data_IF_173226040637
#
_entry.id   IF_173226040637
#
_cell.length_a   1.000
_cell.length_b   1.000
_cell.length_c   1.000
_cell.angle_alpha   90.00
_cell.angle_beta   90.00
_cell.angle_gamma   90.00
#
_symmetry.space_group_name_H-M   'P 1'
#
loop_
_entity.id
_entity.type
_entity.pdbx_description
1 polymer ?
#
# COMPACT_ATOMS: atom_id res chain seq x y z
N UNK A 1 11.74 1.80 4.17
CA UNK A 1 12.41 1.69 2.17
C UNK A 1 12.36 3.08 1.33
N UNK A 2 13.79 2.99 0.56
CA UNK A 2 13.58 3.75 0.07
C UNK A 2 12.85 3.56 -1.47
N UNK A 3 12.52 4.54 -2.47
CA UNK A 3 11.93 3.69 -3.72
C UNK A 3 13.10 4.16 -4.48
N UNK A 4 13.16 3.70 -5.60
CA UNK A 4 14.12 3.61 -6.83
C UNK A 4 13.36 4.31 -7.53
N UNK A 5 13.89 5.04 -8.61
CA UNK A 5 13.24 6.23 -9.42
C UNK A 5 12.44 4.99 -10.49
N UNK A 6 12.75 3.67 -10.98
CA UNK A 6 11.66 2.90 -11.39
C UNK A 6 10.69 2.58 -10.52
N UNK A 7 10.48 2.57 -9.35
CA UNK A 7 9.12 1.98 -8.66
C UNK A 7 8.71 3.02 -8.56
N UNK A 8 9.43 4.11 -8.24
CA UNK A 8 8.55 5.59 -8.78
C UNK A 8 7.73 5.55 -10.02
N UNK A 9 8.20 5.36 -11.11
CA UNK A 9 7.48 5.14 -12.01
C UNK A 9 6.53 4.59 -12.20
N UNK A 10 6.64 3.01 -11.88
CA UNK A 10 5.53 1.74 -11.79
C UNK A 10 4.08 2.59 -10.69
N UNK A 11 4.45 2.96 -9.58
CA UNK A 11 3.80 3.62 -8.65
C UNK A 11 3.19 4.61 -9.59
N UNK A 12 3.47 5.34 -10.61
CA UNK A 12 2.77 6.61 -10.64
C UNK A 12 2.07 6.04 -12.09
N UNK A 13 2.51 5.03 -12.88
CA UNK A 13 1.48 4.32 -13.56
C UNK A 13 0.29 3.79 -13.15
N UNK A 14 0.28 3.47 -11.73
CA UNK A 14 -0.44 2.20 -11.33
C UNK A 14 -1.56 3.22 -10.94
N UNK A 15 -1.24 4.42 -10.39
CA UNK A 15 -1.73 5.69 -9.88
C UNK A 15 -2.78 5.90 -11.50
N UNK A 16 -1.94 6.64 -12.71
CA UNK A 16 -2.85 6.58 -13.84
C UNK A 16 -3.78 5.92 -14.23
N UNK A 17 -3.55 3.97 -13.85
CA UNK A 17 -4.43 3.17 -14.32
C UNK A 17 -5.29 3.39 -13.47
N UNK A 18 -5.49 3.02 -12.15
CA UNK A 18 -6.97 3.69 -11.16
C UNK A 18 -7.13 4.64 -11.77
N UNK A 19 -7.08 5.41 -12.05
CA UNK A 19 -7.51 6.52 -12.13
C UNK A 19 -8.88 6.43 -13.62
N UNK A 20 -8.44 5.62 -14.72
CA UNK A 20 -8.92 5.16 -15.51
C UNK A 20 -10.31 4.34 -15.15
N UNK A 21 -10.21 3.45 -14.30
CA UNK A 21 -11.12 2.48 -13.63
C UNK A 21 -11.89 3.33 -12.56
N UNK A 22 -11.88 4.63 -12.29
CA UNK A 22 -12.39 5.78 -11.25
C UNK A 22 -12.00 5.05 -9.93
N UNK A 23 -11.11 4.73 -9.70
CA UNK A 23 -10.19 5.01 -8.68
C UNK A 23 -9.42 6.05 -7.96
N UNK A 24 -9.67 6.17 -7.16
CA UNK A 24 -8.92 7.44 -6.63
C UNK A 24 -7.43 7.14 -6.54
N UNK A 25 -6.31 8.14 -7.29
CA UNK A 25 -5.32 8.41 -7.44
C UNK A 25 -4.49 7.53 -6.59
N UNK A 26 -4.27 8.21 -4.98
CA UNK A 26 -3.93 8.24 -4.30
C UNK A 26 -4.16 6.26 -3.40
N UNK A 27 -5.33 5.54 -3.50
CA UNK A 27 -5.34 4.94 -3.39
C UNK A 27 -4.54 3.64 -4.44
N UNK A 28 -5.04 4.15 -5.64
CA UNK A 28 -3.96 3.18 -6.61
C UNK A 28 -2.43 3.31 -6.08
N UNK A 29 -1.79 3.97 -6.00
CA UNK A 29 -0.59 4.18 -5.50
C UNK A 29 0.03 3.83 -4.32
N UNK A 30 -1.05 3.87 -3.42
CA UNK A 30 -0.87 3.00 -1.72
C UNK A 30 -0.96 1.66 -2.47
N UNK A 31 -1.53 0.84 -3.41
CA UNK A 31 -1.74 -0.07 -3.51
C UNK A 31 -0.35 -0.35 -4.40
N UNK A 32 -0.25 -0.10 -5.08
CA UNK A 32 0.95 0.04 -5.88
C UNK A 32 2.33 0.02 -5.53
N UNK A 33 2.57 0.79 -4.20
CA UNK A 33 3.57 0.32 -3.37
C UNK A 33 3.59 -0.51 -2.58
N UNK A 34 2.54 -1.10 -1.89
CA UNK A 34 1.93 -2.47 -1.06
C UNK A 34 2.74 -3.37 -2.31
N UNK A 35 2.30 -3.93 -3.41
CA UNK A 35 2.75 -4.46 -4.37
C UNK A 35 4.14 -5.06 -4.25
N UNK A 36 4.99 -3.90 -4.00
CA UNK A 36 6.38 -3.56 -4.44
C UNK A 36 7.06 -3.83 -2.80
N UNK A 37 6.48 -4.25 -2.02
CA UNK A 37 6.73 -4.10 -0.62
C UNK A 37 6.84 -5.62 -0.44
N UNK A 38 7.73 -6.25 0.11
CA UNK A 38 7.84 -7.65 0.46
C UNK A 38 7.77 -7.97 1.85
N UNK A 39 7.56 -6.90 2.95
CA UNK A 39 7.82 -7.42 3.95
C UNK A 39 6.43 -6.04 4.28
N UNK A 40 5.68 -6.63 5.03
CA UNK A 40 4.38 -5.44 6.17
C UNK A 40 4.92 -3.92 6.88
N UNK A 41 4.10 -3.02 6.00
CA UNK A 41 4.80 -1.54 6.89
C UNK A 41 3.24 -1.07 6.99
N UNK A 42 3.40 0.07 7.59
CA UNK A 42 2.64 1.01 8.66
C UNK A 42 2.23 2.19 7.70
N UNK A 43 1.57 2.37 8.47
CA UNK A 43 0.80 3.82 7.50
C UNK A 43 2.18 4.72 7.72
N UNK A 44 2.75 5.68 8.36
CA UNK A 44 3.85 5.82 8.63
C UNK A 44 4.69 6.17 7.44
N UNK A 45 5.15 4.79 7.45
CA UNK A 45 6.26 4.21 6.16
C UNK A 45 5.16 4.55 5.06
N UNK A 46 4.60 4.69 4.66
CA UNK A 46 3.48 4.83 3.18
C UNK A 46 3.48 6.33 3.48
N UNK A 47 3.40 6.73 4.19
CA UNK A 47 2.90 8.92 3.87
C UNK A 47 4.31 8.80 3.62
N UNK A 48 5.48 9.04 4.16
CA UNK A 48 7.08 8.96 3.79
C UNK A 48 7.40 8.59 2.31
N UNK A 49 7.14 7.76 2.13
CA UNK A 49 7.34 6.98 1.03
C UNK A 49 6.64 7.38 -0.56
N UNK A 50 5.24 7.51 -0.19
CA UNK A 50 4.02 8.34 -1.42
C UNK A 50 4.37 9.71 -1.08
N UNK A 51 4.72 10.34 -0.08
CA UNK A 51 4.43 11.58 0.46
C UNK A 51 3.22 12.14 0.00
N UNK A 52 2.56 11.56 0.95
CA UNK A 52 0.70 11.33 1.12
C UNK A 52 0.39 12.14 2.25
N UNK A 53 -0.25 13.09 2.76
CA UNK A 53 -0.80 12.91 3.81
C UNK A 53 -2.19 11.87 4.59
N UNK A 54 -1.50 11.80 5.74
CA UNK A 54 -1.72 10.66 6.92
C UNK A 54 -4.00 10.19 6.50
N UNK A 55 -4.40 11.57 6.34
CA UNK A 55 -5.49 11.30 5.90
C UNK A 55 -6.10 10.89 4.46
N UNK A 56 -4.80 11.20 3.89
CA UNK A 56 -5.50 10.21 2.35
C UNK A 56 -4.87 8.83 2.39
N UNK A 57 -3.97 8.37 3.49
CA UNK A 57 -3.53 7.21 3.44
C UNK A 57 -4.05 6.26 4.06
N UNK A 58 -5.16 6.87 4.92
CA UNK A 58 -5.99 6.22 6.21
C UNK A 58 -6.95 6.06 5.46
N UNK A 59 -7.45 6.66 4.55
CA UNK A 59 -8.88 6.41 3.53
C UNK A 59 -8.41 5.53 2.74
N UNK A 60 -7.24 5.58 2.02
CA UNK A 60 -6.86 4.67 0.87
C UNK A 60 -6.67 3.47 1.30
N UNK A 61 -6.21 3.45 2.37
CA UNK A 61 -5.96 1.44 3.29
C UNK A 61 -7.55 1.11 3.50
N UNK A 62 -8.53 1.95 3.93
CA UNK A 62 -9.64 1.42 3.90
C UNK A 62 -10.42 1.27 2.88
N UNK A 63 -10.41 1.83 1.99
CA UNK A 63 -10.96 1.07 0.62
C UNK A 63 -10.22 -0.02 0.15
N UNK A 64 -8.84 -0.41 -0.09
CA UNK A 64 -8.28 -1.03 -0.25
C UNK A 64 -8.37 -2.24 0.62
N UNK A 65 -8.75 -2.73 1.92
CA UNK A 65 -9.30 -3.61 2.29
C UNK A 65 -10.73 -3.94 2.53
N UNK A 66 -11.73 -3.26 1.93
CA UNK A 66 -12.84 -3.14 1.56
C UNK A 66 -13.08 -4.29 0.02
N UNK A 67 -12.30 -3.66 -0.72
CA UNK A 67 -11.96 -4.49 -1.73
C UNK A 67 -10.82 -5.86 -1.67
N UNK A 68 -10.53 -5.90 -0.54
CA UNK A 68 -9.80 -7.34 0.27
C UNK A 68 -8.47 -7.23 -0.59
N UNK A 69 -8.00 -6.16 -1.80
CA UNK A 69 -6.80 -6.20 -1.85
C UNK A 69 -5.80 -6.07 -1.01
N UNK A 70 -5.95 -5.49 0.13
CA UNK A 70 -4.54 -5.61 1.27
C UNK A 70 -5.24 -6.46 2.75
N UNK A 71 -4.26 -6.99 3.46
CA UNK A 71 -4.71 -7.28 4.68
C UNK A 71 -3.64 -6.58 6.01
N UNK A 72 -4.32 -6.61 7.49
CA UNK A 72 -3.86 -6.05 8.35
C UNK A 72 -3.27 -7.23 8.72
N UNK A 73 -1.58 -6.78 9.53
CA UNK A 73 -0.96 -7.80 10.23
C UNK A 73 -0.56 -6.94 11.16
N UNK A 74 -0.06 -8.02 12.50
CA UNK A 74 0.23 -7.16 13.47
C UNK A 74 1.85 -7.88 13.42
N UNK A 75 2.82 -7.21 14.21
CA UNK A 75 4.92 -7.50 14.25
C UNK A 75 4.16 -8.11 15.49
N UNK A 76 4.76 -8.96 15.94
CA UNK A 76 4.94 -9.18 17.76
C UNK A 76 6.12 -8.37 18.10
N UNK A 77 5.46 -7.54 19.11
CA UNK A 77 6.12 -6.47 19.94
C UNK A 77 6.49 -4.95 19.51
N UNK A 78 5.65 -5.30 18.60
CA UNK A 78 5.19 -3.70 17.89
C UNK A 78 3.36 -3.39 18.25
N UNK A 79 3.55 -2.05 18.29
CA UNK A 79 1.36 -1.70 18.61
C UNK A 79 1.38 -1.51 17.55
N UNK A 80 1.79 -0.73 16.50
CA UNK A 80 1.19 -0.19 15.27
C UNK A 80 0.59 -1.38 13.93
N UNK A 81 -0.24 -0.77 13.19
CA UNK A 81 -1.22 -1.72 12.56
C UNK A 81 -0.40 -2.11 11.14
N UNK A 82 0.11 -3.16 11.25
CA UNK A 82 1.11 -2.92 9.84
C UNK A 82 -0.13 -3.80 7.93
N UNK A 83 0.38 -3.58 7.08
CA UNK A 83 -0.16 -3.78 6.05
C UNK A 83 0.22 -4.44 4.86
N UNK A 84 -0.05 -5.16 4.55
CA UNK A 84 0.26 -6.29 2.77
C UNK A 84 -0.47 -6.47 2.06
N UNK A 85 0.37 -6.55 1.04
CA UNK A 85 -0.77 -6.95 -0.72
C UNK A 85 -1.15 -8.03 -0.34
N UNK A 86 -2.10 -8.08 -0.86
CA UNK A 86 -3.17 -10.09 -0.88
C UNK A 86 -2.16 -10.93 -1.20
N UNK A 87 -1.69 -10.86 -2.07
CA UNK A 87 -0.34 -11.94 -2.80
C UNK A 87 0.63 -11.98 -1.88
N UNK A 88 1.02 -11.54 -1.48
CA UNK A 88 2.34 -11.62 -0.38
C UNK A 88 1.95 -12.15 1.52
N UNK A 89 0.83 -12.11 1.82
CA UNK A 89 0.09 -12.60 2.66
C UNK A 89 -0.10 -14.17 2.44
N UNK A 90 -0.39 -14.33 1.09
CA UNK A 90 -1.12 -15.95 0.50
C UNK A 90 0.56 -16.97 0.51
N UNK A 91 1.67 -16.15 0.02
CA UNK A 91 2.71 -16.60 0.06
C UNK A 91 3.26 -17.57 1.73
N UNK A 92 2.67 -17.08 2.51
CA UNK A 92 3.40 -17.48 4.15
C UNK A 92 1.79 -18.61 5.07
N UNK A 93 0.75 -18.51 4.05
CA UNK A 93 -0.53 -18.94 4.30
C UNK A 93 -0.15 -20.92 3.99
N UNK A 94 0.55 -21.15 3.65
CA UNK A 94 0.54 -22.91 3.17
C UNK A 94 0.89 -23.60 4.55
#
# INVERSE_FOLDING_TARGET
>A
MQISDTQKRFIRRWGEMGTRWGIPRSTAMVHGYLYLCRTPVNAEDICAALELARSNVSTSLKELEQFRLIERESVPGDRRTFYTEWRSSQKYAL
#
